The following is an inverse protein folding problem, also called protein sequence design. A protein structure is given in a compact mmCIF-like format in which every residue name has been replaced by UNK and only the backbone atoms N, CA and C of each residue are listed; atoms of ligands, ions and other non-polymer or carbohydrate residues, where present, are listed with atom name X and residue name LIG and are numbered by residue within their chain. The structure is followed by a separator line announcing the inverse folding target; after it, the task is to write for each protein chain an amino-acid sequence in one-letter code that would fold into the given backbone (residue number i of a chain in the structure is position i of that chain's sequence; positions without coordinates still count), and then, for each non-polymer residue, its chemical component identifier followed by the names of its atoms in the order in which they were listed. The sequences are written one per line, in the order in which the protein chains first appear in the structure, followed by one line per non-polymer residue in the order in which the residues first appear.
data_IF_620529303731
#
_entry.id   IF_620529303731
#
_cell.length_a   1.000
_cell.length_b   1.000
_cell.length_c   1.000
_cell.angle_alpha   90.00
_cell.angle_beta   90.00
_cell.angle_gamma   90.00
#
_symmetry.space_group_name_H-M   'P 1'
#
loop_
_entity.id
_entity.type
_entity.pdbx_description
1 polymer ?
#
# COMPACT_ATOMS: atom_id res chain seq x y z
N UNK A 1 -4.82 -14.51 10.93
CA UNK A 1 -5.65 -13.57 10.45
C UNK A 1 -4.67 -13.42 9.28
N UNK A 2 -5.19 -12.99 8.27
CA UNK A 2 -4.73 -12.96 6.75
C UNK A 2 -2.82 -12.39 6.90
N UNK A 3 -2.80 -11.24 7.49
CA UNK A 3 -1.62 -10.60 7.76
C UNK A 3 -0.84 -11.27 8.46
N UNK A 4 -1.13 -11.76 9.98
CA UNK A 4 -0.27 -12.96 10.98
C UNK A 4 -0.06 -14.61 10.16
N UNK A 5 -0.64 -14.62 9.47
CA UNK A 5 -0.83 -16.23 8.52
C UNK A 5 0.06 -15.56 7.07
N UNK A 6 0.43 -14.60 6.88
CA UNK A 6 1.69 -14.30 5.81
C UNK A 6 0.68 -14.43 4.71
N UNK A 7 -0.55 -14.52 4.05
CA UNK A 7 -1.57 -14.23 2.77
C UNK A 7 -1.17 -13.26 2.35
N UNK A 8 -1.32 -11.94 3.01
CA UNK A 8 -0.90 -10.51 2.54
C UNK A 8 1.23 -10.11 3.14
N UNK A 9 1.53 -9.91 2.15
CA UNK A 9 2.90 -9.64 2.66
C UNK A 9 3.58 -8.43 1.92
N UNK A 10 4.47 -7.66 1.94
CA UNK A 10 5.25 -6.56 1.90
C UNK A 10 4.41 -5.43 2.28
N UNK A 11 4.98 -4.41 2.83
CA UNK A 11 4.89 -3.52 3.99
C UNK A 11 3.61 -2.72 3.35
N UNK A 12 3.49 -2.05 1.92
CA UNK A 12 2.53 -1.28 1.39
C UNK A 12 1.52 -1.87 1.24
N UNK A 13 1.00 -3.31 0.95
CA UNK A 13 -0.05 -4.50 0.48
C UNK A 13 -0.30 -4.67 2.09
N UNK A 14 0.14 -4.59 3.39
CA UNK A 14 -0.19 -5.02 4.50
C UNK A 14 -0.79 -3.65 5.25
N UNK A 15 -0.55 -2.75 4.65
CA UNK A 15 -1.04 -1.58 5.27
C UNK A 15 -2.24 -1.21 4.48
N UNK A 16 -2.12 -1.15 2.94
CA UNK A 16 -3.62 -1.02 2.22
C UNK A 16 -4.56 -1.75 3.00
N UNK A 17 -4.16 -3.38 2.89
CA UNK A 17 -5.35 -4.64 3.41
C UNK A 17 -5.70 -3.99 4.35
N UNK A 18 -5.27 -3.61 5.45
CA UNK A 18 -5.82 -2.84 7.45
C UNK A 18 -6.62 -1.89 6.73
N UNK A 19 -6.19 -0.78 6.08
CA UNK A 19 -6.85 0.64 5.87
C UNK A 19 -8.19 -0.01 5.26
N UNK A 20 -8.55 -0.67 4.44
CA UNK A 20 -9.46 -1.37 3.20
C UNK A 20 -10.21 -2.27 4.37
N UNK A 21 -9.54 -3.11 4.97
CA UNK A 21 -10.22 -3.94 6.00
C UNK A 21 -11.48 -3.71 7.14
N UNK A 22 -10.98 -2.12 7.61
CA UNK A 22 -11.27 -1.23 8.84
C UNK A 22 -12.95 -0.58 7.40
N UNK A 23 -12.46 -0.47 6.58
CA UNK A 23 -13.28 0.63 5.31
C UNK A 23 -14.42 -0.48 5.17
N UNK A 24 -13.93 -1.56 4.93
CA UNK A 24 -15.60 -2.71 4.97
C UNK A 24 -15.99 -2.54 6.43
N UNK A 25 -15.24 -2.90 7.43
CA UNK A 25 -16.26 -3.24 8.42
C UNK A 25 -16.77 -1.80 8.84
N UNK A 26 -16.62 -0.72 9.03
CA UNK A 26 -17.28 0.42 8.73
C UNK A 26 -18.55 0.93 7.62
N UNK A 27 -17.97 0.51 6.76
CA UNK A 27 -19.15 0.60 5.54
C UNK A 27 -19.73 -0.54 6.03
N UNK A 28 -20.38 -1.46 6.65
CA UNK A 28 -21.42 -2.79 6.85
C UNK A 28 -22.08 -2.37 8.05
N UNK A 29 -21.66 -1.55 8.83
CA UNK A 29 -22.17 0.00 10.10
C UNK A 29 -23.64 0.91 9.49
N UNK A 30 -23.08 0.67 8.52
CA UNK A 30 -24.52 1.84 7.81
C UNK A 30 -26.12 1.61 8.00
N UNK A 31 -27.03 2.29 8.02
CA UNK A 31 -26.57 3.77 8.55
C UNK A 31 -26.38 3.87 10.29
N UNK A 32 -24.99 4.39 10.45
CA UNK A 32 -24.44 4.36 11.65
C UNK A 32 -24.85 5.37 12.37
N UNK A 33 -25.52 4.37 13.64
CA UNK A 33 -26.18 4.85 15.04
C UNK A 33 -25.64 6.17 15.80
N UNK A 34 -24.27 6.19 15.86
CA UNK A 34 -23.80 6.77 16.63
C UNK A 34 -23.38 8.73 15.97
N UNK A 35 -22.78 9.81 16.80
CA UNK A 35 -22.47 11.21 16.62
C UNK A 35 -21.05 10.83 15.94
N UNK A 36 -20.41 11.87 15.01
CA UNK A 36 -19.14 12.19 14.52
C UNK A 36 -18.00 12.03 15.36
N UNK A 37 -18.18 11.97 16.87
CA UNK A 37 -17.41 12.04 18.39
C UNK A 37 -17.42 10.60 18.01
N UNK A 38 -18.28 9.79 18.45
CA UNK A 38 -18.41 8.54 18.54
C UNK A 38 -17.76 7.48 17.49
N UNK A 39 -17.72 8.12 16.13
CA UNK A 39 -17.54 7.31 14.92
C UNK A 39 -16.05 7.65 14.78
N UNK A 40 -15.82 8.60 15.07
CA UNK A 40 -13.94 9.09 15.03
C UNK A 40 -13.26 8.17 16.26
N UNK A 41 -13.39 8.58 17.50
CA UNK A 41 -13.33 6.73 18.55
C UNK A 41 -13.07 5.31 18.11
N UNK A 42 -14.39 5.15 17.74
CA UNK A 42 -14.99 4.10 16.66
C UNK A 42 -12.87 3.40 15.94
N UNK A 43 -13.19 4.26 14.86
CA UNK A 43 -12.01 4.01 13.43
C UNK A 43 -10.72 4.45 14.40
N UNK A 44 -10.74 5.27 15.24
CA UNK A 44 -8.97 5.35 15.36
C UNK A 44 -8.61 4.47 16.88
N UNK A 45 -9.65 3.41 17.44
CA UNK A 45 -9.06 2.78 18.40
C UNK A 45 -9.10 1.46 18.02
N UNK A 46 -9.35 1.25 16.52
CA UNK A 46 -9.54 0.22 15.56
C UNK A 46 -8.22 0.37 14.62
N UNK A 47 -7.83 1.85 14.24
CA UNK A 47 -7.11 1.92 13.64
C UNK A 47 -5.41 2.06 14.38
N UNK A 48 -5.56 2.31 15.98
CA UNK A 48 -4.39 2.23 16.77
C UNK A 48 -4.30 0.42 17.47
N UNK A 49 -5.49 -0.37 17.24
CA UNK A 49 -5.17 -1.73 17.07
C UNK A 49 -4.11 -2.40 15.89
N UNK A 50 -4.61 -1.94 14.71
CA UNK A 50 -4.01 -2.16 13.71
C UNK A 50 -2.69 -1.68 13.57
N UNK A 51 -2.43 -0.30 13.82
CA UNK A 51 -0.96 -0.42 13.94
C UNK A 51 -0.12 -0.35 14.55
N UNK A 52 -0.50 -0.60 16.17
CA UNK A 52 0.27 -1.90 16.89
C UNK A 52 0.94 -3.28 16.59
N UNK A 53 0.47 -3.59 14.93
CA UNK A 53 0.75 -5.04 14.43
C UNK A 53 1.57 -4.30 13.26
N UNK A 54 2.21 -3.27 12.68
CA UNK A 54 2.96 -2.83 11.91
C UNK A 54 4.32 -2.67 12.41
N UNK A 55 5.34 -3.04 11.12
CA UNK A 55 6.52 -3.03 11.61
C UNK A 55 7.65 -2.06 11.20
N UNK A 56 7.00 -1.48 10.27
CA UNK A 56 7.89 -0.43 9.19
C UNK A 56 6.88 1.23 9.24
N UNK A 57 7.85 2.12 9.10
CA UNK A 57 8.07 3.43 9.36
C UNK A 57 7.06 4.08 8.01
N UNK A 58 7.24 3.42 6.83
CA UNK A 58 6.13 3.92 5.75
C UNK A 58 4.78 3.75 6.21
N UNK A 59 4.46 1.98 6.25
CA UNK A 59 3.02 1.60 6.82
C UNK A 59 2.50 2.73 7.92
N UNK A 60 3.10 3.18 8.89
CA UNK A 60 3.02 3.52 9.70
C UNK A 60 2.06 5.03 9.28
N UNK A 61 3.00 5.63 8.72
CA UNK A 61 2.92 6.95 8.14
C UNK A 61 1.26 7.21 7.14
N UNK A 62 1.20 6.08 6.49
CA UNK A 62 0.05 5.94 5.88
C UNK A 62 -1.50 5.99 7.02
N UNK A 63 -1.37 5.00 7.94
CA UNK A 63 -2.62 5.08 9.11
C UNK A 63 -2.81 6.30 9.71
N UNK A 64 -1.50 7.26 9.87
CA UNK A 64 -1.70 8.25 10.68
C UNK A 64 -2.24 9.42 9.88
N UNK A 65 -2.11 9.54 8.39
CA UNK A 65 -2.61 10.09 7.75
C UNK A 65 -4.21 10.19 8.24
N UNK A 66 -4.67 8.93 7.99
CA UNK A 66 -5.91 8.41 7.74
C UNK A 66 -6.65 8.95 9.24
N UNK A 67 -6.29 8.91 10.32
CA UNK A 67 -6.61 9.72 11.92
C UNK A 67 -6.60 11.09 11.53
N UNK A 68 -5.82 11.83 10.59
CA UNK A 68 -5.77 13.04 10.56
C UNK A 68 -7.16 13.22 9.99
N UNK A 69 -7.84 12.69 8.61
CA UNK A 69 -8.88 12.93 8.13
C UNK A 69 -10.02 12.93 9.01
N UNK A 70 -10.15 11.57 9.97
CA UNK A 70 -10.92 10.98 10.61
C UNK A 70 -11.37 12.23 11.83
N UNK A 71 -10.61 13.14 12.25
CA UNK A 71 -10.34 14.14 13.11
C UNK A 71 -10.89 15.56 12.61
N UNK A 72 -10.47 15.54 11.52
CA UNK A 72 -11.10 16.77 10.69
C UNK A 72 -12.09 16.59 10.52
N UNK A 73 -12.77 15.63 10.15
CA UNK A 73 -14.49 15.43 9.81
C UNK A 73 -14.71 15.20 10.90
N UNK A 74 -14.84 14.46 12.13
CA UNK A 74 -15.70 14.77 13.24
C UNK A 74 -15.54 16.28 13.61
N UNK A 75 -14.15 16.74 13.76
CA UNK A 75 -14.81 18.98 13.87
C UNK A 75 -15.90 19.41 13.08
N UNK A 76 -15.78 18.79 11.65
CA UNK A 76 -16.71 19.83 10.59
C UNK A 76 -17.97 19.23 10.56
N UNK A 77 -18.45 18.18 10.65
CA UNK A 77 -19.83 17.29 10.17
C UNK A 77 -20.97 17.14 11.66
N UNK A 78 -22.01 16.90 10.62
CA UNK A 78 -22.26 16.87 12.29
C UNK A 78 -23.56 15.64 12.24
N UNK A 79 -23.01 14.35 11.28
CA UNK A 79 -23.56 12.86 11.35
C UNK A 79 -22.06 12.29 11.35
N UNK A 80 -22.65 11.14 12.35
CA UNK A 80 -21.11 10.17 12.39
C UNK A 80 -21.00 9.06 10.95
N UNK A 81 -22.52 9.27 9.88
CA UNK A 81 -21.85 8.38 8.87
C UNK A 81 -21.30 9.47 7.71
N UNK A 82 -21.09 10.56 8.03
CA UNK A 82 -19.72 11.24 7.44
C UNK A 82 -18.75 11.09 7.90
N UNK A 83 -18.37 10.96 8.76
CA UNK A 83 -16.90 10.58 9.11
C UNK A 83 -16.18 9.09 8.79
N UNK A 84 -17.52 8.57 9.12
CA UNK A 84 -17.33 7.06 8.14
C UNK A 84 -17.37 7.29 6.65
N UNK A 85 -17.61 7.78 6.13
CA UNK A 85 -17.43 7.69 4.57
C UNK A 85 -16.38 8.62 4.60
N UNK A 86 -16.17 9.58 4.88
CA UNK A 86 -14.73 10.45 5.04
C UNK A 86 -13.18 9.20 5.04
N UNK A 87 -13.36 8.41 6.20
CA UNK A 87 -12.69 7.89 6.32
C UNK A 87 -12.61 6.09 5.04
N UNK A 88 -13.84 5.80 4.68
CA UNK A 88 -13.65 4.93 3.57
C UNK A 88 -12.81 5.61 2.24
N UNK A 89 -13.45 6.62 1.95
CA UNK A 89 -12.89 7.80 0.45
C UNK A 89 -11.24 7.60 1.31
N UNK A 90 -10.70 7.81 2.27
CA UNK A 90 -8.95 7.78 2.51
C UNK A 90 -8.64 6.83 2.21
N UNK A 91 -9.21 5.48 2.57
CA UNK A 91 -8.58 4.41 2.85
C UNK A 91 -8.72 4.29 0.98
N UNK A 92 -9.60 4.14 0.19
CA UNK A 92 -9.72 4.43 -1.35
C UNK A 92 -8.88 5.34 -1.99
N UNK A 93 -8.20 6.38 -1.44
CA UNK A 93 -7.51 7.00 -2.09
C UNK A 93 -5.99 6.56 -1.31
N UNK A 94 -5.71 6.08 -0.68
CA UNK A 94 -4.72 5.10 -0.23
C UNK A 94 -4.15 4.18 -0.68
N UNK A 95 -5.25 3.46 -1.17
CA UNK A 95 -5.16 2.18 -2.51
C UNK A 95 -4.54 2.96 -3.57
N UNK A 96 -5.24 3.84 -4.52
CA UNK A 96 -4.90 4.82 -5.72
C UNK A 96 -3.36 5.22 -5.92
N UNK A 97 -3.11 6.20 -4.54
CA UNK A 97 -1.69 6.81 -4.30
C UNK A 97 -0.68 5.41 -3.93
N UNK A 98 -0.79 4.68 -3.72
CA UNK A 98 0.59 3.71 -3.55
C UNK A 98 0.39 3.09 -5.39
N UNK A 99 -0.68 2.61 -6.07
CA UNK A 99 -0.68 2.27 -7.51
C UNK A 99 0.29 3.31 -8.09
N UNK A 100 -0.39 4.47 -8.26
CA UNK A 100 0.26 5.95 -8.65
C UNK A 100 1.76 5.81 -8.57
N UNK A 101 2.16 5.68 -7.20
CA UNK A 101 3.23 5.77 -7.05
C UNK A 101 4.07 5.19 -7.38
N UNK A 102 3.73 3.96 -7.36
CA UNK A 102 4.24 2.54 -7.91
C UNK A 102 4.91 2.60 -9.91
N UNK A 103 3.73 3.18 -10.20
CA UNK A 103 3.64 3.36 -11.55
C UNK A 103 4.86 4.63 -11.78
N UNK A 104 5.02 5.23 -10.93
CA UNK A 104 5.62 6.46 -11.29
C UNK A 104 6.98 6.27 -11.09
N UNK A 105 7.38 5.43 -9.43
CA UNK A 105 8.48 4.75 -9.42
C UNK A 105 9.19 4.02 -10.74
N UNK A 106 8.59 3.13 -11.41
CA UNK A 106 8.45 2.31 -12.87
C UNK A 106 9.37 3.13 -13.65
N UNK A 107 8.34 4.63 -14.24
CA UNK A 107 8.43 4.80 -15.29
C UNK A 107 9.76 5.93 -15.15
N UNK A 108 10.11 6.83 -13.90
CA UNK A 108 11.19 7.52 -13.52
C UNK A 108 12.80 6.55 -13.38
N UNK A 109 12.41 5.30 -12.90
CA UNK A 109 13.64 4.53 -13.04
C UNK A 109 13.85 3.56 -14.50
N UNK A 110 12.91 3.60 -14.93
CA UNK A 110 13.09 3.14 -16.42
C UNK A 110 13.74 4.30 -17.11
N UNK A 111 12.97 5.36 -17.12
CA UNK A 111 13.80 6.84 -17.96
C UNK A 111 15.17 6.80 -17.45
N UNK A 112 15.61 6.71 -16.39
CA UNK A 112 17.13 6.83 -16.05
C UNK A 112 17.90 5.83 -16.73
N UNK A 113 17.14 4.52 -16.33
CA UNK A 113 18.15 3.00 -16.99
C UNK A 113 18.55 3.26 -18.85
N UNK A 114 17.65 3.94 -18.87
CA UNK A 114 17.42 4.26 -20.48
C UNK A 114 18.66 5.52 -20.59
N UNK A 115 18.44 6.47 -20.08
CA UNK A 115 19.31 7.54 -20.48
C UNK A 115 20.82 7.22 -20.51
N UNK A 116 20.87 5.86 -19.55
CA UNK A 116 22.11 5.49 -19.54
C UNK A 116 23.02 4.16 -20.39
N UNK A 117 21.85 3.76 -21.32
CA UNK A 117 21.96 2.92 -22.08
C UNK A 117 22.34 3.48 -23.52
N UNK A 118 23.39 2.88 -23.97
CA UNK A 118 24.11 3.40 -25.44
C UNK A 118 23.52 3.12 -26.65
N UNK A 119 23.57 1.68 -26.89
CA UNK A 119 22.61 0.64 -27.66
C UNK A 119 21.91 -0.46 -27.63
N UNK A 120 21.70 -0.50 -26.50
CA UNK A 120 21.73 -2.04 -26.32
C UNK A 120 20.01 -1.72 -25.98
N UNK A 121 19.06 -2.21 -26.18
CA UNK A 121 17.88 -2.48 -25.94
C UNK A 121 17.91 -4.18 -25.81
N UNK A 122 18.69 -4.36 -24.68
CA UNK A 122 19.08 -5.92 -23.91
C UNK A 122 20.00 -5.33 -22.34
N UNK A 123 19.39 -5.91 -21.51
CA UNK A 123 19.87 -5.38 -20.34
C UNK A 123 19.66 -6.43 -19.33
N UNK A 124 20.36 -6.98 -18.58
CA UNK A 124 20.38 -8.07 -17.50
C UNK A 124 20.36 -6.95 -16.20
N UNK A 125 19.06 -7.71 -15.18
CA UNK A 125 18.55 -6.64 -13.80
C UNK A 125 18.76 -7.62 -12.98
N UNK A 126 19.45 -7.40 -12.00
CA UNK A 126 19.59 -8.22 -10.58
C UNK A 126 18.30 -7.45 -9.59
N UNK A 127 17.45 -8.69 -9.13
CA UNK A 127 16.57 -7.68 -8.09
C UNK A 127 16.79 -8.74 -7.46
N UNK A 128 16.35 -8.20 -5.72
CA UNK A 128 16.27 -9.17 -4.51
C UNK A 128 15.29 -9.12 -4.08
N UNK A 129 14.59 -10.48 -3.06
CA UNK A 129 13.11 -10.39 -2.58
C UNK A 129 12.05 -10.03 -3.51
N UNK A 130 11.09 -10.00 -3.10
CA UNK A 130 9.51 -9.75 -3.82
C UNK A 130 9.31 -7.97 -4.00
N UNK A 131 9.12 -7.25 -5.19
CA UNK A 131 8.49 -6.08 -5.17
C UNK A 131 8.37 -5.99 -6.33
N UNK A 132 7.22 -6.78 -6.45
CA UNK A 132 6.23 -6.65 -7.96
C UNK A 132 4.70 -6.45 -6.64
N UNK A 133 4.02 -6.84 -7.65
CA UNK A 133 2.58 -6.03 -7.23
C UNK A 133 1.92 -7.68 -6.34
N UNK A 134 3.09 -8.25 -5.44
CA UNK A 134 2.52 -9.16 -4.44
C UNK A 134 2.83 -8.39 -3.47
N UNK A 135 3.78 -7.56 -3.44
CA UNK A 135 4.61 -6.83 -2.37
C UNK A 135 4.00 -5.18 -2.02
N UNK A 136 3.24 -4.80 -2.90
CA UNK A 136 2.42 -3.28 -2.84
C UNK A 136 0.75 -3.71 -3.21
N UNK A 137 0.41 -2.81 -3.25
CA UNK A 137 -1.72 -2.61 -4.17
C UNK A 137 -1.24 -2.75 -5.52
N UNK A 138 -0.23 -2.66 -6.11
CA UNK A 138 0.02 -3.08 -7.44
C UNK A 138 1.40 -2.21 -7.51
N UNK A 139 1.38 -2.86 -9.22
CA UNK A 139 2.58 -2.80 -10.04
C UNK A 139 3.89 -3.15 -9.52
N UNK A 140 4.19 -2.52 -8.31
CA UNK A 140 5.13 -2.73 -7.59
C UNK A 140 6.53 -1.63 -7.93
N UNK A 141 7.71 -1.64 -7.26
CA UNK A 141 8.57 -1.12 -6.95
C UNK A 141 9.41 -1.09 -8.13
N UNK A 142 10.75 -1.89 -7.75
CA UNK A 142 12.18 -2.34 -8.49
C UNK A 142 11.54 -3.36 -9.26
N UNK A 143 10.39 -4.22 -9.42
CA UNK A 143 9.94 -5.25 -10.38
C UNK A 143 8.45 -3.99 -10.90
N UNK A 144 8.42 -3.25 -10.55
CA UNK A 144 7.97 -2.15 -11.69
C UNK A 144 8.65 -1.34 -12.58
N UNK A 145 9.88 -1.05 -11.94
CA UNK A 145 10.91 -0.43 -13.42
C UNK A 145 11.26 -1.26 -13.90
N UNK A 146 11.62 -2.41 -14.08
CA UNK A 146 11.70 -3.59 -14.84
C UNK A 146 10.21 -3.70 -15.42
N UNK A 147 8.85 -3.56 -15.02
CA UNK A 147 7.53 -3.76 -16.00
C UNK A 147 7.95 -2.65 -16.76
N UNK A 148 8.13 -1.71 -16.15
CA UNK A 148 8.09 -0.45 -17.54
C UNK A 148 9.37 -0.39 -18.29
N UNK A 149 10.09 -0.73 -18.35
CA UNK A 149 11.42 -1.05 -19.06
C UNK A 149 11.19 -2.03 -20.59
N UNK A 150 10.19 -3.07 -19.46
CA UNK A 150 9.56 -4.16 -21.02
C UNK A 150 8.66 -3.24 -21.34
N UNK A 151 7.91 -2.95 -21.14
CA UNK A 151 6.77 -1.99 -22.04
C UNK A 151 7.29 -1.09 -22.72
N UNK A 152 8.65 -0.43 -22.71
CA UNK A 152 8.99 0.16 -23.61
C UNK A 152 9.75 -0.68 -24.77
N UNK A 153 10.02 -1.82 -24.57
CA UNK A 153 10.47 -2.47 -25.74
C UNK A 153 12.05 -3.02 -25.56
N UNK A 154 12.09 -2.41 -24.00
CA UNK A 154 13.58 -2.96 -23.44
C UNK A 154 13.78 -4.45 -22.98
N UNK A 155 14.26 -5.29 -23.57
CA UNK A 155 14.66 -7.05 -23.01
C UNK A 155 15.34 -6.74 -21.89
N UNK A 156 14.87 -7.19 -20.84
CA UNK A 156 15.03 -7.39 -19.46
C UNK A 156 15.71 -8.53 -19.09
N UNK A 157 16.51 -9.29 -19.13
CA UNK A 157 17.13 -10.66 -18.73
C UNK A 157 17.07 -10.51 -16.88
N UNK A 158 15.76 -10.79 -15.99
CA UNK A 158 15.33 -10.64 -14.53
C UNK A 158 16.20 -11.82 -13.68
N UNK A 159 17.57 -11.53 -12.76
CA UNK A 159 17.67 -12.38 -12.09
C UNK A 159 16.88 -12.29 -10.58
N UNK A 160 16.16 -13.04 -10.17
CA UNK A 160 15.93 -12.86 -9.10
C UNK A 160 17.06 -13.82 -7.40
N UNK A 161 17.54 -12.81 -7.11
CA UNK A 161 18.21 -13.46 -5.81
C UNK A 161 17.27 -13.26 -4.54
N UNK A 162 16.94 -14.53 -4.40
CA UNK A 162 16.22 -14.94 -2.92
C UNK A 162 17.29 -15.73 -1.62
N UNK A 163 17.36 -14.28 -0.54
CA UNK A 163 17.91 -14.93 0.50
C UNK A 163 17.43 -16.43 1.10
N UNK A 164 17.95 -17.20 0.71
CA UNK A 164 18.24 -18.01 1.12
C UNK A 164 18.29 -18.50 3.11
N UNK A 165 18.89 -17.89 3.83
CA UNK A 165 19.90 -17.72 4.81
C UNK A 165 18.35 -17.35 5.98
N UNK A 166 17.21 -17.01 5.44
CA UNK A 166 15.89 -16.49 6.70
C UNK A 166 14.87 -17.53 6.41
N UNK A 167 14.55 -17.97 7.65
CA UNK A 167 13.71 -18.72 7.43
C UNK A 167 11.85 -18.57 7.34
N UNK A 168 11.62 -17.42 6.73
CA UNK A 168 10.62 -16.94 6.11
C UNK A 168 10.30 -17.69 5.03
N UNK A 169 10.85 -18.43 4.20
CA UNK A 169 10.23 -19.54 3.01
C UNK A 169 10.16 -20.41 3.33
N UNK A 170 9.69 -21.51 4.58
CA UNK A 170 8.98 -22.37 4.86
C UNK A 170 8.05 -21.99 5.22
N UNK A 171 6.56 -22.07 4.13
CA UNK A 171 5.30 -22.66 4.08
C UNK A 171 4.97 -22.79 2.76
#
# INVERSE_FOLDING_TARGET
SAIRDMVVRGAPAIAIAAALSLAVEAFNLQPYGGGPVDAASFLIDKLDYLVSRFVTLHDLLLLLNSKEVISNSAAKDSEGSMVIQAYIEAAETMLEDDVASNKAIGSYGASLIQARLTDSKKISVLTHCNTGSLATAGYGTALGVIRSLYAEGIRSLVSLSLDSTNSFYSA
#
